data_IF_916548093259
#
_entry.id   IF_916548093259
#
_cell.length_a   1.000
_cell.length_b   1.000
_cell.length_c   1.000
_cell.angle_alpha   90.00
_cell.angle_beta   90.00
_cell.angle_gamma   90.00
#
_symmetry.space_group_name_H-M   'P 1'
#
loop_
_entity.id
_entity.type
_entity.pdbx_description
1 polymer ?
#
# COMPACT_ATOMS: atom_id res chain seq x y z
N UNK A 1 -4.21 12.67 -0.81
CA UNK A 1 -5.47 12.05 -0.65
C UNK A 1 -6.03 11.82 -1.81
N UNK A 2 -6.50 10.87 -2.21
CA UNK A 2 -6.98 10.34 -3.49
C UNK A 2 -8.18 10.98 -3.63
N UNK A 3 -8.11 11.60 -4.85
CA UNK A 3 -9.22 12.76 -5.39
C UNK A 3 -10.89 11.95 -5.69
N UNK A 4 -11.66 13.21 -5.37
CA UNK A 4 -12.88 12.52 -5.69
C UNK A 4 -13.42 11.66 -7.00
N UNK A 5 -12.63 12.57 -7.77
CA UNK A 5 -12.66 11.68 -9.62
C UNK A 5 -12.27 10.08 -9.39
N UNK A 6 -11.03 9.80 -9.21
CA UNK A 6 -10.33 8.79 -8.60
C UNK A 6 -11.11 7.85 -7.94
N UNK A 7 -11.77 8.53 -6.85
CA UNK A 7 -13.13 7.47 -5.88
C UNK A 7 -13.48 6.71 -6.88
N UNK A 8 -14.36 7.52 -7.34
CA UNK A 8 -15.83 7.31 -8.21
C UNK A 8 -15.30 6.25 -9.40
N UNK A 9 -14.25 6.79 -10.36
CA UNK A 9 -14.04 5.92 -11.14
C UNK A 9 -12.98 4.70 -10.80
N UNK A 10 -12.68 4.44 -9.97
CA UNK A 10 -11.83 3.32 -9.68
C UNK A 10 -11.63 2.60 -8.22
N UNK A 11 -12.33 3.17 -7.33
CA UNK A 11 -12.39 2.91 -6.16
C UNK A 11 -13.75 1.85 -5.69
N UNK A 12 -14.86 3.09 -6.46
CA UNK A 12 -16.22 2.33 -5.30
C UNK A 12 -16.06 1.32 -5.87
N UNK A 13 -16.46 0.67 -7.25
CA UNK A 13 -16.36 -0.68 -7.11
C UNK A 13 -15.42 -2.02 -6.29
N UNK A 14 -14.83 -1.31 -6.14
CA UNK A 14 -13.67 -2.46 -5.13
C UNK A 14 -14.78 -2.24 -3.58
N UNK A 15 -15.03 -0.88 -3.11
CA UNK A 15 -16.04 -1.19 -1.85
C UNK A 15 -17.17 -1.69 -2.18
N UNK A 16 -17.95 -1.54 -3.42
CA UNK A 16 -19.12 -1.51 -3.46
C UNK A 16 -19.40 -3.51 -3.62
N UNK A 17 -18.11 -4.11 -4.12
CA UNK A 17 -17.86 -5.49 -4.08
C UNK A 17 -17.51 -6.16 -2.53
N UNK A 18 -16.64 -4.89 -1.95
CA UNK A 18 -16.58 -5.67 -0.32
C UNK A 18 -17.94 -5.84 0.40
N UNK A 19 -18.58 -4.59 -0.06
CA UNK A 19 -20.11 -4.65 0.71
C UNK A 19 -21.01 -5.54 0.38
N UNK A 20 -20.94 -6.04 -0.99
CA UNK A 20 -21.61 -7.08 -1.31
C UNK A 20 -21.47 -8.26 -0.76
N UNK A 21 -20.03 -8.56 -0.77
CA UNK A 21 -19.53 -9.93 -0.08
C UNK A 21 -20.13 -9.79 1.66
N UNK A 22 -20.01 -8.58 2.21
CA UNK A 22 -21.15 -9.05 3.42
C UNK A 22 -22.49 -9.05 3.94
N UNK A 23 -23.09 -7.93 2.84
CA UNK A 23 -24.60 -7.82 2.88
C UNK A 23 -24.83 -8.15 1.44
N UNK A 24 -25.05 -9.57 1.41
CA UNK A 24 -25.78 -10.48 0.05
C UNK A 24 -27.63 -10.43 0.09
N UNK A 25 -27.80 -10.24 0.94
CA UNK A 25 -29.57 -10.00 0.96
C UNK A 25 -30.05 -8.81 2.09
N UNK A 26 -29.41 -9.39 3.67
CA UNK A 26 -29.65 -7.65 4.20
C UNK A 26 -28.93 -8.51 5.51
N UNK A 27 -28.99 -7.62 6.51
CA UNK A 27 -28.28 -7.06 7.53
C UNK A 27 -29.23 -7.70 8.90
N UNK A 28 -29.43 -9.06 9.08
CA UNK A 28 -30.41 -10.16 9.97
C UNK A 28 -30.47 -8.88 11.47
N UNK A 29 -29.19 -9.11 11.93
CA UNK A 29 -29.60 -8.47 13.17
C UNK A 29 -29.56 -7.12 13.41
N UNK A 30 -29.38 -6.34 12.32
CA UNK A 30 -29.87 -4.96 12.57
C UNK A 30 -31.28 -4.85 12.26
N UNK A 31 -31.78 -5.35 10.92
CA UNK A 31 -33.32 -5.42 10.46
C UNK A 31 -33.87 -5.66 11.79
N UNK A 32 -33.30 -7.13 12.68
CA UNK A 32 -34.39 -7.51 13.59
C UNK A 32 -34.82 -6.40 14.68
N UNK A 33 -33.69 -5.62 15.20
CA UNK A 33 -33.69 -4.72 16.48
C UNK A 33 -34.03 -3.10 15.65
N UNK A 34 -34.05 -3.30 14.59
CA UNK A 34 -34.31 -1.89 14.06
C UNK A 34 -35.44 -1.78 12.94
N UNK A 35 -36.94 -1.74 13.31
CA UNK A 35 -37.81 -1.72 12.26
C UNK A 35 -37.91 -0.53 11.32
N UNK A 36 -37.58 0.53 11.96
CA UNK A 36 -37.84 1.77 11.39
C UNK A 36 -36.20 2.16 11.05
N UNK A 37 -36.10 3.76 9.98
CA UNK A 37 -34.83 3.85 9.77
C UNK A 37 -34.76 5.50 10.52
N UNK A 38 -33.52 5.51 11.32
CA UNK A 38 -33.07 6.25 12.53
C UNK A 38 -31.94 6.75 12.47
N UNK A 39 -31.53 8.06 12.34
CA UNK A 39 -30.59 9.47 11.89
C UNK A 39 -29.51 9.39 13.60
N UNK A 40 -28.76 8.75 13.60
CA UNK A 40 -27.67 8.31 14.33
C UNK A 40 -26.15 9.12 14.28
N UNK A 41 -25.40 8.50 15.21
CA UNK A 41 -23.67 8.73 14.93
C UNK A 41 -22.78 7.23 15.50
N UNK A 42 -21.76 7.25 15.35
CA UNK A 42 -20.52 6.69 16.04
C UNK A 42 -19.60 7.11 15.81
N UNK A 43 -18.36 7.12 16.93
CA UNK A 43 -17.47 7.24 17.26
C UNK A 43 -16.30 6.87 16.88
N UNK A 44 -15.23 6.79 15.65
CA UNK A 44 -13.99 5.96 15.61
C UNK A 44 -13.17 5.99 16.43
N UNK A 45 -12.87 5.24 17.42
CA UNK A 45 -11.48 5.55 17.89
C UNK A 45 -10.35 4.80 17.68
N UNK A 46 -9.36 4.75 18.24
CA UNK A 46 -7.86 4.43 17.45
C UNK A 46 -7.67 3.59 18.84
N UNK A 47 -7.20 2.32 18.58
CA UNK A 47 -7.19 1.36 19.99
C UNK A 47 -5.40 0.98 19.96
N UNK A 48 -4.15 1.46 19.30
CA UNK A 48 -2.86 1.25 19.58
C UNK A 48 -2.46 2.72 18.29
N UNK A 49 -1.53 2.70 19.05
CA UNK A 49 0.00 3.78 18.74
C UNK A 49 0.26 3.25 16.59
N UNK A 50 -0.11 4.35 16.29
CA UNK A 50 0.35 4.05 14.11
C UNK A 50 0.10 5.82 13.55
N UNK A 51 -0.09 5.23 12.22
CA UNK A 51 0.00 6.41 11.28
C UNK A 51 -1.58 6.18 10.77
N UNK A 52 -2.13 7.23 10.59
CA UNK A 52 -3.54 7.00 10.47
C UNK A 52 -3.72 6.59 8.91
N UNK A 53 -4.84 6.37 7.80
CA UNK A 53 -4.49 5.68 6.35
C UNK A 53 -6.08 5.62 6.05
N UNK A 54 -6.69 5.94 4.81
CA UNK A 54 -7.85 5.31 4.67
C UNK A 54 -9.00 6.08 5.18
N UNK A 55 -9.04 7.16 5.86
CA UNK A 55 -10.33 7.83 6.67
C UNK A 55 -10.72 8.27 5.22
N UNK A 56 -10.51 8.60 3.77
CA UNK A 56 -11.79 8.92 2.99
C UNK A 56 -12.14 7.63 1.88
N UNK A 57 -11.31 6.32 2.44
CA UNK A 57 -11.91 5.30 2.42
C UNK A 57 -13.63 5.03 3.27
N UNK A 58 -13.12 4.82 4.55
CA UNK A 58 -14.14 4.52 5.32
C UNK A 58 -14.98 5.66 5.12
N UNK A 59 -15.02 6.93 5.20
CA UNK A 59 -16.16 7.64 5.04
C UNK A 59 -16.86 7.40 3.47
N UNK A 60 -16.24 6.57 2.56
CA UNK A 60 -16.88 6.31 1.18
C UNK A 60 -17.70 5.02 1.11
N UNK A 61 -17.43 4.23 2.55
CA UNK A 61 -17.63 3.08 2.40
C UNK A 61 -19.48 3.20 3.14
N UNK A 62 -19.55 4.43 4.34
CA UNK A 62 -20.84 4.83 4.31
C UNK A 62 -21.95 5.43 3.09
N UNK A 63 -20.96 6.32 2.71
CA UNK A 63 -21.43 7.08 1.42
C UNK A 63 -22.21 6.33 0.63
N UNK A 64 -21.57 5.25 0.35
CA UNK A 64 -22.20 4.32 -0.53
C UNK A 64 -23.54 2.99 -0.15
N UNK A 65 -23.78 3.49 1.03
CA UNK A 65 -24.88 2.58 1.80
C UNK A 65 -25.87 4.15 2.01
N UNK A 66 -25.57 4.98 2.52
CA UNK A 66 -26.39 5.89 2.70
C UNK A 66 -25.74 7.52 2.43
N UNK A 67 -26.49 8.18 1.46
CA UNK A 67 -26.11 9.57 0.74
C UNK A 67 -26.13 10.91 1.43
N UNK A 68 -26.22 10.54 2.84
CA UNK A 68 -26.93 11.57 3.94
C UNK A 68 -25.69 11.27 4.99
N UNK A 69 -24.67 10.28 4.81
CA UNK A 69 -23.71 10.03 5.86
C UNK A 69 -22.63 10.94 5.38
N UNK A 70 -22.39 11.29 6.63
CA UNK A 70 -20.69 12.22 6.85
C UNK A 70 -20.05 11.67 8.21
N UNK A 71 -18.71 11.46 7.34
CA UNK A 71 -17.33 11.70 8.72
C UNK A 71 -16.76 13.01 9.19
N UNK A 72 -16.62 13.35 10.07
CA UNK A 72 -16.31 14.56 10.81
C UNK A 72 -14.99 14.12 11.40
N UNK A 73 -13.90 14.20 10.63
CA UNK A 73 -12.59 13.50 10.47
C UNK A 73 -11.82 14.39 11.33
N UNK A 74 -11.04 13.91 12.72
CA UNK A 74 -10.27 15.37 13.57
C UNK A 74 -8.53 14.75 13.16
N UNK A 75 -8.36 14.13 12.58
CA UNK A 75 -7.17 13.43 11.88
C UNK A 75 -7.23 13.42 10.68
N UNK A 76 -5.93 13.41 9.63
CA UNK A 76 -5.51 12.74 8.38
C UNK A 76 -4.94 12.07 8.14
N UNK A 77 -5.09 11.31 7.05
CA UNK A 77 -3.92 10.21 5.97
C UNK A 77 -2.70 10.77 6.53
N UNK A 78 -2.21 9.90 7.61
CA UNK A 78 -0.20 10.35 7.69
C UNK A 78 -0.10 10.75 8.43
N UNK A 79 -1.16 11.20 9.68
CA UNK A 79 -0.80 11.73 10.74
C UNK A 79 -0.38 10.55 12.04
N UNK A 80 0.62 10.52 12.78
CA UNK A 80 0.69 9.93 14.27
C UNK A 80 -0.34 10.03 15.08
N UNK A 81 -0.94 8.89 15.13
CA UNK A 81 -2.10 9.26 16.39
C UNK A 81 -1.77 7.75 17.71
N UNK A 82 -2.26 7.99 18.93
CA UNK A 82 -2.51 7.55 19.88
C UNK A 82 -3.50 6.26 20.37
N UNK A 83 -3.28 5.60 21.21
CA UNK A 83 -4.36 4.50 21.44
C UNK A 83 -4.86 5.52 22.41
N UNK A 84 -6.31 5.31 22.31
CA UNK A 84 -7.47 6.19 22.81
C UNK A 84 -7.74 7.50 22.39
N UNK A 85 -7.19 7.60 21.21
CA UNK A 85 -7.55 8.93 20.16
C UNK A 85 -8.80 8.66 19.90
N UNK A 86 -10.12 9.70 19.92
CA UNK A 86 -10.84 10.15 18.91
C UNK A 86 -10.54 10.86 17.53
N UNK A 87 -10.70 9.63 16.66
CA UNK A 87 -10.31 9.56 15.45
C UNK A 87 -11.41 10.53 14.49
N UNK A 88 -12.35 10.29 14.61
CA UNK A 88 -13.71 11.70 14.32
C UNK A 88 -15.09 10.45 14.38
N UNK A 89 -16.26 11.25 13.55
CA UNK A 89 -17.62 10.53 14.12
C UNK A 89 -18.36 10.76 12.77
N UNK A 90 -19.00 9.46 12.57
CA UNK A 90 -19.62 9.47 11.19
C UNK A 90 -21.24 9.59 12.11
N UNK A 91 -21.84 10.41 11.01
CA UNK A 91 -23.37 10.56 10.80
C UNK A 91 -24.20 10.02 10.00
N UNK A 92 -25.26 9.20 9.69
CA UNK A 92 -25.94 9.06 9.14
C UNK A 92 -26.88 7.91 9.83
N UNK A 93 -27.96 7.39 8.67
CA UNK A 93 -28.59 6.09 9.29
C UNK A 93 -27.84 5.77 9.99
N UNK A 94 -28.63 4.85 11.28
CA UNK A 94 -27.76 4.09 11.93
C UNK A 94 -28.13 2.38 10.98
N UNK A 95 -29.06 1.81 10.48
CA UNK A 95 -28.59 0.84 9.55
C UNK A 95 -26.95 0.96 8.83
N UNK A 96 -26.92 1.52 7.99
CA UNK A 96 -26.11 1.97 7.13
C UNK A 96 -25.10 1.67 8.06
N UNK A 97 -24.59 2.74 9.05
CA UNK A 97 -23.12 2.62 9.74
C UNK A 97 -23.25 1.23 10.56
N UNK A 98 -24.58 0.23 10.96
CA UNK A 98 -24.21 -0.60 11.54
C UNK A 98 -23.51 -1.94 10.63
N UNK A 99 -24.56 -1.85 9.38
CA UNK A 99 -24.08 -2.93 8.41
C UNK A 99 -22.58 -2.23 7.63
N UNK A 100 -22.19 -1.19 7.61
CA UNK A 100 -20.68 -1.08 7.04
C UNK A 100 -19.45 -0.69 7.80
N UNK A 101 -20.02 -1.17 9.41
CA UNK A 101 -18.84 -0.71 10.08
C UNK A 101 -18.06 -2.02 9.90
N UNK A 102 -17.83 -3.07 9.64
CA UNK A 102 -17.09 -4.22 9.35
C UNK A 102 -16.31 -3.84 7.99
N UNK A 103 -16.56 -3.37 6.90
CA UNK A 103 -16.48 -3.04 5.80
C UNK A 103 -15.56 -2.09 5.88
N UNK A 104 -15.77 -0.91 6.47
CA UNK A 104 -15.03 0.53 7.02
C UNK A 104 -14.07 0.55 7.42
N UNK A 105 -14.15 -0.92 8.79
CA UNK A 105 -13.03 -1.11 9.49
C UNK A 105 -12.03 -1.54 8.64
N UNK A 106 -12.15 -2.49 8.43
CA UNK A 106 -11.62 -3.50 7.62
C UNK A 106 -10.18 -2.89 6.25
N UNK A 107 -11.01 -1.96 5.75
CA UNK A 107 -10.10 -0.94 4.83
C UNK A 107 -9.21 0.02 5.71
N UNK A 108 -9.59 0.51 6.71
CA UNK A 108 -9.13 1.51 7.60
C UNK A 108 -7.72 0.87 8.45
N UNK A 109 -8.45 -0.32 9.02
CA UNK A 109 -7.15 -1.09 9.46
C UNK A 109 -6.09 -1.43 8.65
N UNK A 110 -6.47 -1.91 8.04
CA UNK A 110 -5.40 -2.41 6.98
C UNK A 110 -4.42 -1.56 6.49
N UNK A 111 -4.96 0.09 5.79
CA UNK A 111 -4.51 0.42 5.37
C UNK A 111 -3.49 1.65 6.40
N UNK A 112 -4.05 1.69 7.29
CA UNK A 112 -3.34 2.29 8.86
C UNK A 112 -1.85 1.63 9.02
N UNK A 113 -2.04 0.16 8.97
CA UNK A 113 -0.90 -1.01 9.44
C UNK A 113 -0.11 -0.95 8.47
N UNK A 114 -0.32 -0.65 7.23
CA UNK A 114 0.60 -0.43 5.92
C UNK A 114 1.52 0.83 6.18
N UNK A 115 0.93 1.77 6.34
CA UNK A 115 1.16 2.81 6.34
C UNK A 115 2.25 3.59 7.52
N UNK A 116 1.65 2.56 8.83
CA UNK A 116 2.57 2.39 9.76
C UNK A 116 3.89 1.98 9.95
N UNK A 117 4.17 -0.05 9.18
CA UNK A 117 4.92 -0.28 8.69
C UNK A 117 6.07 0.14 8.15
N UNK A 118 5.37 0.63 7.05
CA UNK A 118 6.13 2.07 6.03
C UNK A 118 7.17 2.68 6.61
N UNK A 119 6.39 3.85 7.52
CA UNK A 119 6.87 4.64 8.29
C UNK A 119 7.96 4.50 8.90
N UNK A 120 7.90 3.16 9.77
CA UNK A 120 8.98 2.80 10.37
C UNK A 120 10.36 1.74 9.63
N UNK A 121 9.86 1.59 8.32
CA UNK A 121 11.32 1.33 7.56
C UNK A 121 11.51 2.71 7.02
N UNK A 122 10.93 3.52 6.59
CA UNK A 122 11.34 4.34 6.44
C UNK A 122 12.38 5.73 7.75
N UNK A 123 12.41 4.78 8.41
CA UNK A 123 13.48 5.96 9.73
C UNK A 123 14.92 5.45 9.35
N UNK A 124 14.56 4.42 9.03
CA UNK A 124 16.08 3.17 8.86
C UNK A 124 16.98 3.72 7.91
N UNK A 125 16.15 4.39 6.89
CA UNK A 125 17.02 5.16 5.60
C UNK A 125 16.75 7.07 5.47
N UNK A 126 16.64 7.07 6.67
CA UNK A 126 17.02 8.67 7.25
C UNK A 126 18.30 8.88 7.00
N UNK A 127 18.47 10.11 6.68
CA UNK A 127 19.85 10.90 6.01
C UNK A 127 20.53 10.05 4.77
N UNK A 128 19.76 8.79 4.35
CA UNK A 128 20.64 8.33 2.93
C UNK A 128 19.64 9.10 1.84
N UNK A 129 20.41 8.55 0.47
CA UNK A 129 19.44 8.85 -0.30
C UNK A 129 18.70 7.97 -1.47
N UNK A 130 19.00 6.77 -0.61
CA UNK A 130 18.18 5.61 -1.00
C UNK A 130 16.38 5.92 -1.09
N UNK A 131 15.75 5.18 -2.14
CA UNK A 131 14.57 5.67 -1.89
C UNK A 131 13.87 3.57 -1.55
N UNK A 132 12.79 3.95 -0.39
CA UNK A 132 12.28 3.02 -0.01
C UNK A 132 10.79 2.80 -1.28
N UNK A 133 11.19 1.53 -2.08
CA UNK A 133 9.89 1.36 -2.82
C UNK A 133 8.99 -0.17 -2.73
N UNK A 134 7.54 0.01 -2.77
CA UNK A 134 6.68 -1.10 -2.52
C UNK A 134 7.02 -2.14 -3.86
N UNK A 135 5.87 -2.88 -3.73
CA UNK A 135 6.00 -3.85 -5.16
C UNK A 135 4.31 -4.17 -5.91
N UNK A 136 4.50 -5.20 -6.22
CA UNK A 136 3.32 -5.83 -7.34
C UNK A 136 2.61 -6.96 -6.13
N UNK A 137 3.17 -7.30 -5.41
CA UNK A 137 2.99 -8.62 -4.12
C UNK A 137 2.26 -7.54 -3.07
N UNK A 138 0.73 -7.63 -3.36
CA UNK A 138 -0.51 -7.05 -2.96
C UNK A 138 -1.01 -8.09 -2.56
N UNK A 139 -2.16 -8.04 -1.74
CA UNK A 139 -3.72 -8.55 -1.89
C UNK A 139 -4.23 -8.60 -3.03
N UNK A 140 -5.05 -8.80 -3.60
CA UNK A 140 -6.15 -9.43 -4.66
C UNK A 140 -6.81 -8.45 -4.21
N UNK A 141 -7.23 -7.64 -5.66
CA UNK A 141 -8.37 -6.21 -5.31
C UNK A 141 -7.73 -4.98 -3.66
N UNK A 142 -7.12 -5.48 -3.27
CA UNK A 142 -6.20 -4.64 -2.49
C UNK A 142 -5.68 -3.54 -2.95
N UNK A 143 -4.77 -3.89 -4.37
CA UNK A 143 -3.59 -2.71 -4.71
C UNK A 143 -3.80 -1.32 -4.55
N UNK A 144 -4.86 -0.80 -4.94
CA UNK A 144 -5.11 0.66 -5.10
C UNK A 144 -5.09 0.90 -3.55
N UNK A 145 -5.47 0.43 -2.72
CA UNK A 145 -5.71 0.96 -1.24
C UNK A 145 -4.53 0.83 -0.34
N UNK A 146 -3.48 -0.43 -0.89
CA UNK A 146 -2.41 -1.37 -0.13
C UNK A 146 -0.82 -0.10 -0.53
N UNK A 147 -1.13 0.19 -2.55
CA UNK A 147 -0.13 1.01 -2.79
C UNK A 147 -0.33 2.72 -2.29
N UNK A 148 -1.53 2.88 -1.56
CA UNK A 148 -1.90 4.33 -1.40
C UNK A 148 -1.16 4.30 0.02
N UNK A 149 -1.43 3.71 0.87
CA UNK A 149 -0.70 3.53 1.96
C UNK A 149 0.32 2.85 2.61
N UNK A 150 1.34 2.41 1.78
CA UNK A 150 2.91 3.24 1.34
C UNK A 150 3.17 3.94 1.28
N UNK A 151 2.35 4.95 0.67
CA UNK A 151 2.81 6.36 0.11
C UNK A 151 2.77 7.07 0.89
N UNK A 152 1.72 6.97 1.84
CA UNK A 152 1.09 7.85 2.81
C UNK A 152 1.90 7.93 4.20
N UNK A 153 2.68 6.33 4.48
CA UNK A 153 3.70 5.79 4.98
C UNK A 153 5.16 6.81 5.11
N UNK A 154 4.78 7.13 3.69
CA UNK A 154 6.14 7.90 3.31
C UNK A 154 7.33 7.38 2.31
N UNK A 155 6.75 5.93 1.77
CA UNK A 155 7.73 5.45 0.62
C UNK A 155 7.42 5.40 -0.65
N UNK A 156 7.77 5.44 -1.99
CA UNK A 156 7.45 5.39 -3.21
C UNK A 156 7.15 4.21 -3.58
N UNK A 157 6.19 4.47 -4.93
CA UNK A 157 5.55 3.28 -5.46
C UNK A 157 6.40 2.93 -6.50
N UNK A 158 6.93 1.82 -6.78
CA UNK A 158 7.03 1.08 -7.75
C UNK A 158 6.05 1.06 -8.72
N UNK A 159 6.20 0.40 -10.07
CA UNK A 159 5.27 0.30 -10.97
C UNK A 159 3.83 -0.66 -10.54
N UNK A 160 2.85 0.24 -11.09
CA UNK A 160 1.28 -0.21 -10.27
C UNK A 160 1.02 -1.51 -10.66
N UNK A 161 1.03 -2.04 -12.30
CA UNK A 161 0.86 -3.45 -12.87
C UNK A 161 1.88 -3.11 -13.99
N UNK A 162 1.27 -4.40 -15.11
CA UNK A 162 2.16 -5.11 -15.96
C UNK A 162 2.26 -3.94 -17.06
N UNK A 163 1.33 -2.96 -17.05
CA UNK A 163 1.44 -2.29 -18.59
C UNK A 163 2.42 -0.79 -18.03
N UNK A 164 2.52 -0.69 -16.79
CA UNK A 164 3.00 0.86 -16.21
C UNK A 164 4.47 1.08 -16.47
N UNK A 165 5.12 -0.04 -16.36
CA UNK A 165 6.72 0.03 -16.42
C UNK A 165 6.88 -1.34 -17.24
N UNK A 166 8.38 -1.73 -17.94
CA UNK A 166 8.91 -2.74 -18.38
C UNK A 166 9.81 -3.10 -17.12
N UNK A 167 9.28 -4.53 -16.65
CA UNK A 167 10.58 -5.17 -15.86
C UNK A 167 11.25 -6.06 -16.25
N UNK A 168 12.03 -6.62 -16.57
CA UNK A 168 12.77 -8.22 -17.29
C UNK A 168 12.67 -9.20 -16.44
N UNK A 169 12.34 -10.29 -16.16
CA UNK A 169 12.87 -11.14 -15.36
C UNK A 169 13.55 -12.36 -16.07
N UNK A 170 13.78 -12.98 -15.12
CA UNK A 170 14.56 -14.26 -15.58
C UNK A 170 13.87 -15.49 -16.38
N UNK A 171 12.43 -14.99 -16.10
CA UNK A 171 11.22 -16.43 -17.50
C UNK A 171 11.52 -15.37 -18.79
N UNK A 172 11.72 -13.79 -19.35
CA UNK A 172 11.91 -13.00 -20.21
C UNK A 172 13.04 -12.91 -20.97
N UNK A 173 14.44 -12.96 -19.63
CA UNK A 173 15.37 -13.45 -20.53
C UNK A 173 15.97 -14.73 -21.25
N UNK A 174 15.26 -15.53 -20.91
CA UNK A 174 15.53 -17.01 -21.09
C UNK A 174 15.00 -17.06 -22.31
N UNK A 175 13.21 -16.76 -22.58
CA UNK A 175 12.65 -16.47 -23.56
C UNK A 175 13.40 -15.75 -24.59
N UNK A 176 13.96 -14.64 -24.46
CA UNK A 176 14.69 -14.00 -25.54
C UNK A 176 16.30 -14.21 -25.83
N UNK A 177 16.99 -15.01 -24.85
CA UNK A 177 17.75 -15.91 -24.97
C UNK A 177 19.27 -15.65 -24.43
N UNK A 178 19.06 -13.98 -24.18
CA UNK A 178 20.18 -13.35 -23.55
C UNK A 178 19.47 -11.83 -22.66
N UNK A 179 20.09 -11.23 -22.24
CA UNK A 179 19.74 -10.14 -21.43
C UNK A 179 20.09 -9.20 -22.43
N UNK A 180 20.78 -9.04 -23.22
CA UNK A 180 21.15 -8.24 -24.33
C UNK A 180 19.93 -8.16 -25.54
N UNK A 181 19.84 -9.20 -25.81
CA UNK A 181 18.38 -9.17 -26.75
C UNK A 181 16.96 -8.75 -25.61
N UNK A 182 16.60 -9.60 -24.57
CA UNK A 182 15.84 -8.68 -24.20
C UNK A 182 15.58 -7.52 -23.76
N UNK A 183 16.64 -6.82 -23.77
CA UNK A 183 16.20 -5.21 -23.74
C UNK A 183 16.50 -4.88 -25.16
N UNK A 184 16.93 -5.23 -25.97
CA UNK A 184 16.58 -4.44 -27.44
C UNK A 184 15.08 -5.11 -27.65
N UNK A 185 14.77 -6.37 -27.92
CA UNK A 185 13.08 -6.09 -27.89
C UNK A 185 12.45 -5.55 -26.80
N UNK A 186 13.02 -5.19 -25.70
CA UNK A 186 11.66 -4.36 -25.02
C UNK A 186 12.05 -2.96 -25.30
N UNK A 187 13.36 -2.10 -26.14
CA UNK A 187 13.33 -0.77 -25.83
C UNK A 187 12.28 -0.46 -27.59
N UNK A 188 12.70 -1.89 -28.27
CA UNK A 188 11.74 -1.85 -29.95
C UNK A 188 10.10 -1.65 -29.16
N UNK A 189 9.82 -2.62 -28.72
CA UNK A 189 8.57 -2.81 -28.35
C UNK A 189 7.33 -1.64 -27.39
N UNK A 190 8.17 -1.65 -26.72
CA UNK A 190 7.46 -0.21 -25.48
C UNK A 190 7.96 1.11 -25.66
N UNK A 191 6.70 2.08 -25.43
CA UNK A 191 6.65 3.61 -25.17
C UNK A 191 7.74 4.11 -24.98
N UNK A 192 8.72 5.05 -25.87
CA UNK A 192 9.73 5.32 -24.99
C UNK A 192 9.95 6.08 -24.12
N UNK A 193 9.33 6.74 -23.67
CA UNK A 193 9.06 7.02 -21.78
C UNK A 193 8.77 6.18 -21.04
N UNK A 194 9.08 4.53 -21.39
CA UNK A 194 9.42 4.18 -20.38
C UNK A 194 10.38 3.63 -20.30
N UNK A 195 10.97 3.81 -19.12
CA UNK A 195 12.20 2.94 -18.24
C UNK A 195 12.27 1.75 -18.49
N UNK A 196 13.27 0.65 -19.12
CA UNK A 196 13.81 -1.53 -18.70
C UNK A 196 14.14 -0.96 -17.81
N UNK A 197 14.20 -2.16 -16.87
CA UNK A 197 14.50 -2.35 -15.63
C UNK A 197 14.36 -3.82 -15.84
N UNK A 198 15.66 -4.52 -15.50
CA UNK A 198 16.21 -5.81 -15.69
C UNK A 198 16.52 -6.13 -14.18
N UNK A 199 15.94 -7.45 -13.67
CA UNK A 199 16.67 -8.32 -12.76
C UNK A 199 17.43 -8.96 -13.60
N UNK A 200 18.93 -9.00 -12.62
CA UNK A 200 19.81 -9.52 -12.36
C UNK A 200 20.97 -10.29 -10.74
N UNK A 201 20.97 -11.72 -11.08
CA UNK A 201 21.51 -12.28 -9.97
C UNK A 201 22.99 -12.54 -9.71
N UNK A 202 24.03 -12.30 -10.94
CA UNK A 202 25.02 -12.16 -11.25
C UNK A 202 25.56 -10.82 -11.47
N UNK A 203 27.23 -10.68 -11.32
CA UNK A 203 27.66 -9.48 -11.75
C UNK A 203 28.03 -9.80 -13.34
N UNK A 204 28.18 -10.79 -13.72
CA UNK A 204 28.61 -11.00 -15.33
C UNK A 204 26.97 -10.56 -15.95
N UNK A 205 25.85 -10.49 -15.28
CA UNK A 205 24.46 -10.00 -15.69
C UNK A 205 24.82 -8.53 -15.48
N UNK A 206 24.91 -8.08 -14.83
CA UNK A 206 25.36 -7.05 -14.40
C UNK A 206 26.18 -6.28 -15.47
N UNK A 207 27.18 -6.51 -15.30
CA UNK A 207 27.96 -6.28 -17.09
C UNK A 207 27.11 -6.23 -17.93
N UNK A 208 26.81 -7.24 -18.72
CA UNK A 208 25.96 -7.54 -19.68
C UNK A 208 25.02 -6.44 -19.68
N UNK A 209 24.12 -6.42 -18.81
CA UNK A 209 22.90 -5.19 -18.63
C UNK A 209 23.36 -3.68 -18.88
N UNK A 210 23.88 -3.69 -18.23
CA UNK A 210 25.00 -1.92 -18.34
C UNK A 210 25.24 -1.96 -20.01
N UNK A 211 26.23 -2.93 -20.45
CA UNK A 211 26.40 -2.49 -21.58
C UNK A 211 24.97 -2.81 -22.86
N UNK A 212 24.38 -3.55 -22.35
CA UNK A 212 22.96 -3.15 -23.34
C UNK A 212 22.07 -1.95 -22.77
N UNK A 213 22.44 -1.57 -22.02
CA UNK A 213 22.38 0.46 -21.83
C UNK A 213 20.62 -0.13 -21.13
N UNK A 214 20.44 -0.90 -20.17
CA UNK A 214 19.37 -1.05 -19.45
C UNK A 214 18.86 0.35 -18.89
N UNK A 215 17.87 0.80 -17.74
CA UNK A 215 17.96 2.21 -17.69
C UNK A 215 18.05 2.19 -15.63
N UNK A 216 17.57 1.06 -15.62
CA UNK A 216 17.21 0.17 -14.34
C UNK A 216 17.90 -0.75 -14.11
N UNK A 217 19.03 -1.47 -13.17
CA UNK A 217 19.30 -2.89 -12.69
C UNK A 217 18.62 -3.17 -11.60
N UNK A 218 17.58 -4.34 -11.43
CA UNK A 218 17.67 -5.01 -10.09
C UNK A 218 18.62 -6.19 -9.75
N UNK A 219 19.43 -5.83 -8.46
CA UNK A 219 20.15 -6.64 -7.90
C UNK A 219 19.34 -7.71 -7.06
N UNK A 220 19.27 -8.56 -7.09
CA UNK A 220 18.37 -9.89 -6.81
C UNK A 220 18.56 -11.04 -6.04
N UNK A 221 18.34 -10.67 -4.66
CA UNK A 221 19.19 -11.64 -3.68
C UNK A 221 20.40 -11.80 -3.48
N UNK A 222 21.07 -10.51 -3.86
CA UNK A 222 22.72 -10.22 -3.62
C UNK A 222 23.14 -10.35 -2.41
N UNK A 223 24.03 -10.67 -1.95
CA UNK A 223 24.25 -10.26 -0.82
C UNK A 223 25.32 -8.57 -0.53
N UNK A 224 25.39 -8.20 0.49
CA UNK A 224 26.14 -6.80 0.70
C UNK A 224 27.39 -6.51 -0.29
N UNK A 225 28.26 -7.61 -0.12
CA UNK A 225 29.66 -7.02 -0.72
C UNK A 225 29.33 -7.54 -2.55
N UNK A 226 28.78 -8.37 -2.98
CA UNK A 226 28.28 -8.60 -4.05
C UNK A 226 27.34 -7.06 -5.07
N UNK A 227 26.40 -6.57 -4.14
CA UNK A 227 25.78 -6.10 -4.23
C UNK A 227 27.02 -4.32 -4.39
N UNK A 228 28.24 -4.09 -3.65
CA UNK A 228 28.90 -3.26 -3.88
C UNK A 228 29.93 -3.08 -5.35
N UNK A 229 30.22 -4.60 -5.15
CA UNK A 229 31.08 -4.56 -6.79
C UNK A 229 30.27 -4.32 -7.85
N UNK A 230 28.84 -4.97 -8.15
CA UNK A 230 27.55 -4.63 -9.05
C UNK A 230 27.69 -3.10 -8.90
N UNK A 231 27.30 -2.18 -8.15
CA UNK A 231 26.95 -0.93 -7.81
C UNK A 231 28.53 -0.25 -8.52
N UNK A 232 29.78 -0.21 -8.34
CA UNK A 232 30.67 -0.09 -8.73
C UNK A 232 30.92 -0.39 -10.06
N UNK A 233 30.09 -1.67 -10.68
CA UNK A 233 30.10 -1.85 -12.23
C UNK A 233 29.53 -1.25 -12.70
N UNK A 234 28.26 -0.71 -12.42
CA UNK A 234 27.31 0.25 -12.55
C UNK A 234 27.99 1.47 -12.66
N UNK A 235 28.57 2.26 -11.91
CA UNK A 235 28.93 3.02 -11.94
C UNK A 235 28.34 4.36 -12.78
N UNK A 236 26.87 4.83 -12.54
CA UNK A 236 26.44 6.05 -12.40
C UNK A 236 25.28 5.25 -13.74
N UNK A 237 25.82 4.26 -14.83
CA UNK A 237 25.62 4.56 -15.97
C UNK A 237 23.63 3.95 -16.43
N UNK A 238 23.62 3.38 -15.15
CA UNK A 238 21.89 2.96 -14.52
C UNK A 238 21.36 2.87 -13.41
N UNK A 239 20.24 3.57 -13.01
CA UNK A 239 19.92 2.97 -11.87
C UNK A 239 20.22 2.10 -11.24
N UNK A 240 19.87 1.62 -9.84
CA UNK A 240 20.66 0.42 -8.70
C UNK A 240 19.30 0.41 -8.20
N UNK A 241 18.45 -0.82 -8.21
CA UNK A 241 17.86 -1.47 -7.50
C UNK A 241 17.85 -2.77 -6.23
N UNK A 242 18.07 -2.86 -5.45
CA UNK A 242 18.36 -4.12 -4.51
C UNK A 242 16.30 -4.84 -4.02
N UNK A 243 16.68 -6.42 -4.38
CA UNK A 243 15.51 -6.54 -3.90
C UNK A 243 15.84 -8.45 -3.35
N UNK A 244 14.47 -8.80 -3.09
CA UNK A 244 14.94 -9.91 -2.33
C UNK A 244 14.94 -9.77 -0.77
N UNK A 245 14.27 -10.46 -0.11
CA UNK A 245 14.88 -10.64 1.18
C UNK A 245 15.26 -9.47 2.24
N UNK A 246 14.11 -8.35 1.56
CA UNK A 246 14.78 -6.85 2.25
C UNK A 246 13.89 -7.09 3.38
N UNK A 247 14.34 -6.71 5.06
CA UNK A 247 13.91 -6.52 6.40
C UNK A 247 14.25 -5.38 7.11
N UNK A 248 13.69 -5.29 7.83
CA UNK A 248 14.25 -4.00 8.46
C UNK A 248 14.97 -3.13 8.76
N UNK A 249 15.70 -4.63 9.53
CA UNK A 249 17.21 -4.44 9.95
C UNK A 249 18.29 -4.55 8.69
N UNK A 250 18.15 -4.69 7.31
CA UNK A 250 18.95 -5.25 6.49
C UNK A 250 19.00 -3.45 5.82
N UNK A 251 17.65 -2.82 5.96
CA UNK A 251 17.68 -1.77 4.97
C UNK A 251 18.90 -0.14 5.33
N UNK A 252 19.16 -0.03 6.01
CA UNK A 252 20.46 0.65 6.92
C UNK A 252 22.05 0.28 6.06
N UNK A 253 22.02 -1.08 6.06
CA UNK A 253 23.14 -1.40 5.30
C UNK A 253 23.10 -1.86 4.05
N UNK A 254 22.02 -1.84 3.61
CA UNK A 254 22.06 -1.59 2.13
C UNK A 254 21.84 -0.15 1.42
N UNK A 255 21.68 0.75 2.19
CA UNK A 255 21.87 2.00 1.93
C UNK A 255 23.19 2.49 2.52
N UNK A 256 23.97 2.54 2.95
CA UNK A 256 25.57 2.67 3.02
C UNK A 256 26.31 1.99 1.80
N UNK A 257 25.86 0.98 0.94
CA UNK A 257 26.23 0.75 -0.07
C UNK A 257 26.36 1.32 -1.42
N UNK A 258 24.86 2.74 -1.32
CA UNK A 258 24.43 3.63 -2.02
C UNK A 258 23.95 3.32 -3.75
N UNK A 259 23.02 1.85 -3.37
CA UNK A 259 21.98 1.76 -4.43
C UNK A 259 21.02 3.11 -4.16
N UNK A 260 20.39 2.89 -5.53
CA UNK A 260 19.35 4.54 -5.57
C UNK A 260 17.92 4.16 -5.16
N UNK A 261 17.42 2.73 -5.29
CA UNK A 261 16.56 2.44 -5.02
C UNK A 261 16.02 0.81 -4.19
N UNK A 262 15.52 0.42 -3.24
CA UNK A 262 15.29 -0.67 -2.63
C UNK A 262 13.72 -1.43 -2.15
N UNK A 263 13.56 -2.12 -3.04
CA UNK A 263 11.95 -2.81 -3.21
C UNK A 263 11.87 -4.22 -2.46
N UNK A 264 10.50 -3.32 -1.17
CA UNK A 264 10.58 -4.36 -0.31
C UNK A 264 8.65 -5.01 -0.26
N UNK A 265 8.61 -6.32 -0.54
CA UNK A 265 6.80 -7.00 -0.89
C UNK A 265 6.42 -6.93 0.68
N UNK A 266 7.42 -6.77 1.98
CA UNK A 266 6.61 -7.06 3.20
C UNK A 266 6.12 -5.85 3.51
N UNK A 267 5.95 -5.10 2.99
CA UNK A 267 5.23 -3.34 3.23
C UNK A 267 3.88 -3.91 3.01
N UNK A 268 3.40 -4.93 1.70
CA UNK A 268 1.83 -5.12 2.00
C UNK A 268 1.80 -6.49 2.23
N UNK A 269 2.45 -7.34 1.99
CA UNK A 269 1.97 -8.74 2.35
C UNK A 269 2.13 -9.11 3.99
N UNK A 270 3.15 -8.11 4.88
CA UNK A 270 3.25 -9.32 6.12
C UNK A 270 3.13 -7.96 6.89
N UNK A 271 2.29 -6.69 6.39
CA UNK A 271 2.17 -5.32 7.59
C UNK A 271 0.73 -5.80 8.39
N UNK A 272 1.10 -5.98 9.71
CA UNK A 272 -0.08 -6.31 10.70
C UNK A 272 -0.95 -4.98 10.68
N UNK A 273 -2.64 -5.42 10.69
CA UNK A 273 -3.66 -4.18 10.53
C UNK A 273 -2.99 -3.18 11.83
N UNK A 274 -3.61 -2.21 11.82
CA UNK A 274 -4.18 -1.16 13.55
C UNK A 274 -5.24 -1.60 13.82
N UNK A 275 -5.96 -1.53 15.08
CA UNK A 275 -6.62 -2.01 15.52
C UNK A 275 -7.63 -0.70 15.92
N UNK A 276 -8.81 -0.26 15.24
CA UNK A 276 -9.32 0.47 15.46
C UNK A 276 -10.72 0.05 16.04
N UNK A 277 -11.88 1.17 16.43
CA UNK A 277 -13.06 0.38 16.59
C UNK A 277 -14.00 2.00 16.54
N UNK A 278 -15.55 1.19 15.66
CA UNK A 278 -15.96 2.18 15.96
C UNK A 278 -17.22 1.95 16.63
N UNK A 279 -17.91 2.99 17.76
CA UNK A 279 -18.36 3.32 18.86
C UNK A 279 -19.65 3.82 18.58
N UNK A 280 -20.99 3.02 18.88
CA UNK A 280 -22.00 3.68 18.41
C UNK A 280 -22.90 4.29 19.85
N UNK A 281 -23.33 5.40 20.06
CA UNK A 281 -23.95 5.87 21.26
C UNK A 281 -25.27 5.92 20.88
N UNK A 282 -26.20 5.31 21.74
CA UNK A 282 -25.66 5.11 23.23
C UNK A 282 -25.23 3.36 23.13
N UNK A 283 -24.30 3.27 23.98
CA UNK A 283 -24.44 1.56 23.49
C UNK A 283 -24.26 0.57 24.85
N UNK A 284 -24.43 -0.10 25.03
CA UNK A 284 -24.88 -1.28 26.11
C UNK A 284 -23.39 -1.45 26.65
N UNK A 285 -22.05 -1.09 26.08
CA UNK A 285 -21.16 -0.87 27.09
C UNK A 285 -20.98 0.36 27.78
N UNK A 286 -21.24 1.68 27.32
CA UNK A 286 -21.45 2.83 28.55
C UNK A 286 -22.26 2.35 29.97
N UNK A 287 -22.89 1.51 29.78
CA UNK A 287 -23.03 0.61 31.32
C UNK A 287 -22.21 0.36 32.22
N UNK A 288 -21.22 -0.32 31.52
CA UNK A 288 -20.21 -1.30 32.13
C UNK A 288 -19.21 -0.62 32.59
N UNK A 289 -19.13 0.78 32.62
CA UNK A 289 -18.13 1.94 33.38
C UNK A 289 -18.64 3.00 33.73
N UNK A 290 -19.49 2.97 34.36
CA UNK A 290 -20.53 4.37 35.53
C UNK A 290 -20.61 2.92 37.08
#
# INVERSE_FOLDING_TARGET
>A
MINGVTLKVNVDDYILNTLKEDITSEDVSTNAVMPEDKQGKAELICKQDGIICGLGIFERTFELLDKTARFEAYFKDGDEVKKGELLGVIYGDIKAILSGERTGLNYLQRMSGIATMTREYMKELEGTNTTLLDTRKTTPNMRPFEKYAVKVGGATNHRYNLSDGVLLKDNHIGAAGSITKAIKMAKAYAPFVRKIEIETETLEQVKEAVEAGADIIMLDNMDNDTMKKAVEIIGGRAETECSGNVTKERLKSIAQIGVDFVSCGALTHSAMIMDCLLYTSPSPRDKRQS
#
